data_IF_464431278947
#
_entry.id   IF_464431278947
#
_cell.length_a   1.000
_cell.length_b   1.000
_cell.length_c   1.000
_cell.angle_alpha   90.00
_cell.angle_beta   90.00
_cell.angle_gamma   90.00
#
_symmetry.space_group_name_H-M   'P 1'
#
loop_
_entity.id
_entity.type
_entity.pdbx_description
1 polymer ?
#
# COMPACT_ATOMS: atom_id res chain seq x y z
N UNK A 1 0.54 -13.28 4.77
CA UNK A 1 0.02 -12.88 3.95
C UNK A 1 -0.26 -12.02 3.51
N UNK A 2 0.33 -10.76 3.21
CA UNK A 2 -0.38 -9.65 3.06
C UNK A 2 -1.65 -9.18 1.75
N UNK A 3 -2.77 -9.05 2.20
CA UNK A 3 -3.80 -8.80 1.27
C UNK A 3 -4.73 -7.47 0.99
N UNK A 4 -4.02 -6.82 0.20
CA UNK A 4 -4.78 -5.81 -0.14
C UNK A 4 -6.06 -5.70 -0.54
N UNK A 5 -7.23 -5.12 -0.26
CA UNK A 5 -8.86 -5.12 -0.83
C UNK A 5 -9.01 -3.89 -1.70
N UNK A 6 -9.66 -3.68 -2.90
CA UNK A 6 -10.04 -2.69 -3.63
C UNK A 6 -11.75 -2.96 -3.77
N UNK A 7 -12.35 -2.04 -3.87
CA UNK A 7 -13.92 -2.01 -3.87
C UNK A 7 -13.57 -0.96 -4.82
N UNK A 8 -14.85 -1.11 -5.84
CA UNK A 8 -15.37 0.00 -6.52
C UNK A 8 -16.77 -0.07 -6.51
N UNK A 9 -17.01 1.26 -6.09
CA UNK A 9 -18.52 2.03 -6.06
C UNK A 9 -19.92 2.46 -7.22
N UNK A 10 -18.88 2.63 -8.51
CA UNK A 10 -19.25 3.39 -9.31
C UNK A 10 -17.88 3.19 -10.29
N UNK A 11 -18.06 3.55 -11.85
CA UNK A 11 -17.13 2.84 -13.24
C UNK A 11 -16.00 4.02 -12.70
N UNK A 12 -15.89 5.09 -12.18
CA UNK A 12 -14.79 5.97 -12.47
C UNK A 12 -14.22 5.92 -10.88
N UNK A 13 -14.84 5.20 -9.43
CA UNK A 13 -14.01 5.16 -8.15
C UNK A 13 -13.73 3.85 -7.53
N UNK A 14 -12.06 4.03 -7.37
CA UNK A 14 -11.60 3.05 -6.90
C UNK A 14 -10.96 3.54 -5.08
N UNK A 15 -11.79 2.34 -4.16
CA UNK A 15 -10.86 2.59 -2.83
C UNK A 15 -10.15 1.46 -2.37
N UNK A 16 -9.10 0.92 -2.01
CA UNK A 16 -8.20 0.79 -1.72
C UNK A 16 -7.87 0.38 -0.38
N UNK A 17 -8.31 -0.14 0.75
CA UNK A 17 -7.65 -0.68 1.66
C UNK A 17 -6.52 -1.74 1.77
N UNK A 18 -5.25 -0.61 2.90
CA UNK A 18 -3.89 -1.38 2.40
C UNK A 18 -3.96 -1.62 4.37
N UNK A 19 -3.12 -2.68 4.59
CA UNK A 19 -2.66 -2.81 6.17
C UNK A 19 -1.62 -2.01 6.43
N UNK A 20 -1.42 -1.51 7.99
CA UNK A 20 -0.17 -0.92 8.34
C UNK A 20 0.06 0.60 7.77
N UNK A 21 0.87 1.06 8.05
CA UNK A 21 1.17 2.38 7.68
C UNK A 21 2.21 2.47 5.81
N UNK A 22 1.74 2.37 4.84
CA UNK A 22 2.53 2.83 3.78
C UNK A 22 3.20 4.11 3.48
N UNK A 23 4.61 4.52 3.16
CA UNK A 23 5.01 5.12 2.54
C UNK A 23 4.15 5.76 0.95
N UNK A 24 4.45 7.25 1.69
CA UNK A 24 3.60 7.79 0.66
C UNK A 24 4.19 8.03 -1.21
N UNK A 25 4.96 7.09 -1.38
CA UNK A 25 5.63 6.73 -2.38
C UNK A 25 5.05 6.17 -3.12
N UNK A 26 4.58 4.10 -2.53
CA UNK A 26 3.75 3.37 -2.90
C UNK A 26 2.26 3.91 -3.29
N UNK A 27 2.18 4.90 -2.25
CA UNK A 27 0.38 4.86 -2.61
C UNK A 27 -0.09 6.11 -3.71
N UNK A 28 1.42 6.97 -3.72
CA UNK A 28 1.32 7.82 -5.41
C UNK A 28 1.34 6.42 -6.70
N UNK A 29 2.39 5.85 -6.28
CA UNK A 29 1.98 5.14 -7.55
C UNK A 29 1.24 4.57 -7.72
N UNK A 30 0.32 3.36 -7.14
CA UNK A 30 -1.07 2.96 -7.12
C UNK A 30 -1.81 3.79 -7.81
N UNK A 31 -1.97 5.66 -7.38
CA UNK A 31 -2.96 5.73 -7.73
C UNK A 31 -2.76 6.56 -9.08
N UNK A 32 -1.15 6.89 -9.39
CA UNK A 32 -0.88 6.95 -11.19
C UNK A 32 -1.00 5.94 -11.72
N UNK A 33 -0.68 4.75 -11.71
CA UNK A 33 -1.03 3.46 -12.38
C UNK A 33 -2.42 2.84 -12.40
N UNK A 34 -3.47 3.91 -11.52
CA UNK A 34 -4.63 3.31 -10.95
C UNK A 34 -5.59 3.91 -12.38
N UNK A 35 -6.14 2.77 -13.12
CA UNK A 35 -7.27 3.20 -14.57
C UNK A 35 -8.80 3.95 -14.18
N UNK A 36 -8.90 3.90 -12.26
CA UNK A 36 -10.21 4.62 -11.93
C UNK A 36 -9.80 6.07 -12.09
N UNK A 37 -10.63 6.99 -12.50
CA UNK A 37 -10.69 8.73 -12.33
C UNK A 37 -10.31 8.95 -10.80
N UNK A 38 -10.96 8.37 -10.22
CA UNK A 38 -10.82 8.41 -8.18
C UNK A 38 -10.10 7.72 -7.63
N UNK A 39 -8.74 7.59 -7.05
CA UNK A 39 -8.39 6.49 -6.75
C UNK A 39 -8.47 7.15 -5.06
N UNK A 40 -8.89 6.08 -4.22
CA UNK A 40 -8.60 6.59 -2.61
C UNK A 40 -8.05 5.96 -2.25
N UNK A 41 -7.02 5.45 -1.08
CA UNK A 41 -5.68 4.99 -0.48
C UNK A 41 -6.58 5.08 1.51
N UNK A 42 -6.96 4.01 1.64
CA UNK A 42 -7.05 4.47 3.37
C UNK A 42 -6.13 2.81 3.84
N UNK A 43 -5.09 3.85 4.90
CA UNK A 43 -4.27 2.47 5.68
C UNK A 43 -4.96 2.34 6.66
N UNK A 44 -4.20 1.40 7.57
CA UNK A 44 -4.39 0.65 8.85
C UNK A 44 -5.83 0.03 8.65
N UNK A 45 -6.20 -0.74 7.60
CA UNK A 45 -7.37 -1.48 7.27
C UNK A 45 -7.18 -3.02 7.47
N UNK A 46 -7.97 -3.50 7.41
CA UNK A 46 -8.06 -4.99 7.92
C UNK A 46 -6.80 -5.77 9.54
N UNK A 47 -5.97 -5.05 8.81
CA UNK A 47 -4.77 -5.75 10.04
C UNK A 47 -3.84 -4.31 9.96
N UNK A 48 -2.94 -4.80 11.57
CA UNK A 48 -1.82 -3.63 11.97
C UNK A 48 -0.76 -4.27 11.90
N UNK A 49 0.38 -3.82 10.65
CA UNK A 49 1.77 -4.53 10.61
C UNK A 49 2.90 -3.58 11.04
N UNK A 50 2.66 -1.83 11.26
CA UNK A 50 3.51 -1.07 10.98
C UNK A 50 3.86 -0.21 10.24
N UNK A 51 4.85 0.14 10.11
CA UNK A 51 5.08 0.83 8.93
C UNK A 51 5.81 0.06 8.10
N UNK A 52 5.50 0.60 6.79
CA UNK A 52 5.85 -0.34 5.13
C UNK A 52 6.75 1.09 4.76
N UNK A 53 7.90 1.38 4.87
CA UNK A 53 8.99 2.08 4.36
C UNK A 53 9.68 2.05 2.71
N UNK A 54 10.12 2.58 2.31
CA UNK A 54 10.51 2.25 1.14
C UNK A 54 12.27 1.53 1.15
N UNK A 55 12.45 0.66 0.25
CA UNK A 55 13.99 0.08 0.56
C UNK A 55 15.25 0.76 0.76
N UNK A 56 14.64 2.28 -0.07
CA UNK A 56 15.93 2.99 0.02
C UNK A 56 15.89 3.47 1.55
N UNK A 57 14.71 3.59 2.11
CA UNK A 57 14.33 4.21 3.59
C UNK A 57 15.19 3.68 4.28
N UNK A 58 15.49 2.43 4.12
CA UNK A 58 15.86 1.79 5.29
C UNK A 58 17.19 1.61 5.27
N UNK A 59 17.79 2.63 4.43
CA UNK A 59 19.31 2.82 3.98
C UNK A 59 19.62 4.09 4.64
N UNK A 60 18.72 4.91 4.63
CA UNK A 60 19.05 6.20 5.21
C UNK A 60 18.26 5.98 6.78
N UNK A 61 17.69 5.15 7.38
CA UNK A 61 16.68 5.26 8.42
C UNK A 61 15.66 6.44 8.89
N UNK A 62 15.66 6.44 9.92
CA UNK A 62 14.28 6.93 10.21
C UNK A 62 13.67 6.22 11.87
N UNK A 63 12.74 7.14 12.45
CA UNK A 63 11.45 5.59 13.33
C UNK A 63 10.76 4.93 12.45
N UNK A 64 10.56 5.60 11.19
CA UNK A 64 9.56 4.20 10.92
C UNK A 64 10.22 3.11 10.12
N UNK A 65 11.31 3.20 10.34
CA UNK A 65 12.76 1.54 9.29
C UNK A 65 12.54 1.12 10.46
N UNK A 66 12.63 1.58 11.70
CA UNK A 66 13.00 0.38 13.25
C UNK A 66 12.13 -0.95 12.85
N UNK A 67 12.50 -1.88 12.96
CA UNK A 67 12.11 -3.07 12.99
C UNK A 67 11.54 -3.81 14.48
N UNK A 68 10.57 -4.20 14.45
CA UNK A 68 9.78 -4.86 16.04
C UNK A 68 8.98 -5.79 15.50
N UNK A 69 8.18 -6.25 16.85
CA UNK A 69 7.41 -7.02 16.44
C UNK A 69 6.00 -6.38 15.91
N UNK A 70 5.69 -4.76 15.88
CA UNK A 70 4.56 -4.46 15.54
C UNK A 70 5.27 -3.74 14.33
N UNK A 71 6.76 -3.57 13.74
CA UNK A 71 7.19 -3.73 12.28
C UNK A 71 8.30 -4.31 11.64
N UNK A 72 7.74 -5.58 11.08
CA UNK A 72 8.31 -6.60 10.78
C UNK A 72 8.20 -7.30 9.45
N UNK A 73 7.97 -6.50 8.46
CA UNK A 73 8.15 -6.52 7.19
C UNK A 73 9.30 -6.17 6.46
N UNK A 74 9.22 -7.18 5.60
CA UNK A 74 10.20 -7.46 4.61
C UNK A 74 10.63 -6.06 3.77
N UNK A 75 11.67 -5.55 3.83
CA UNK A 75 12.25 -4.41 3.19
C UNK A 75 11.45 -4.08 1.90
N UNK A 76 11.28 -5.36 0.91
CA UNK A 76 10.36 -5.28 -0.18
C UNK A 76 9.00 -4.97 -0.20
N UNK A 77 8.32 -5.28 1.15
CA UNK A 77 7.11 -5.37 1.50
C UNK A 77 6.09 -4.08 0.72
N UNK A 78 6.53 -2.81 0.53
CA UNK A 78 6.07 -1.85 -0.25
C UNK A 78 6.05 -2.30 -1.44
N UNK A 79 6.83 -2.78 -2.43
CA UNK A 79 6.69 -2.73 -3.86
C UNK A 79 5.76 -4.09 -3.84
N UNK A 80 5.87 -4.61 -3.26
CA UNK A 80 4.51 -6.18 -3.22
C UNK A 80 3.33 -5.30 -3.16
N UNK A 81 3.49 -5.01 -2.08
CA UNK A 81 1.89 -4.23 -2.18
C UNK A 81 1.48 -3.52 -2.84
N UNK A 82 2.23 -2.67 -3.42
CA UNK A 82 1.69 -1.61 -4.95
C UNK A 82 1.68 -1.86 -5.61
N UNK A 83 2.56 -3.50 -6.00
CA UNK A 83 2.11 -3.97 -7.58
C UNK A 83 0.65 -4.92 -7.55
N UNK A 84 0.38 -5.60 -6.10
CA UNK A 84 -0.62 -5.72 -5.98
C UNK A 84 -1.64 -5.80 -6.02
N UNK A 85 -1.87 -4.01 -5.25
CA UNK A 85 -2.87 -3.43 -5.46
C UNK A 85 -3.45 -2.83 -6.81
N UNK A 86 -2.27 -2.20 -7.30
CA UNK A 86 -2.45 -2.37 -9.02
C UNK A 86 -2.64 -3.22 -9.54
N UNK A 87 -2.84 -4.13 -9.47
CA UNK A 87 -2.98 -5.56 -10.14
C UNK A 87 -4.13 -5.60 -9.99
N UNK A 88 -5.08 -5.62 -8.47
CA UNK A 88 -6.04 -5.71 -8.25
C UNK A 88 -7.22 -4.80 -8.64
N UNK A 89 -6.78 -3.77 -8.40
CA UNK A 89 -7.56 -2.45 -9.45
C UNK A 89 -8.21 -2.92 -10.53
N UNK A 90 -6.77 -3.34 -11.77
CA UNK A 90 -6.93 -3.30 -13.18
C UNK A 90 -8.02 -4.49 -12.94
N UNK A 91 -8.70 -5.43 -12.11
CA UNK A 91 -9.13 -6.27 -12.38
C UNK A 91 -10.52 -6.26 -12.02
N UNK A 92 -10.79 -4.95 -11.61
CA UNK A 92 -11.98 -3.98 -11.28
C UNK A 92 -12.92 -3.48 -12.43
N UNK A 93 -11.48 -2.90 -13.13
CA UNK A 93 -12.35 -2.04 -14.26
C UNK A 93 -11.75 -2.79 -15.60
#
# INVERSE_FOLDING_TARGET
MFRSTALSGRKDLALVALAGEPFVQGQLEIKQKSPAAYTFIAHMCNYYVGYIPTKEAFRTGGYETVTGLSSKLHPDALEKITEASISLIKTLF
#
